data_IF_151930610535
#
_entry.id   IF_151930610535
#
_cell.length_a   1.000
_cell.length_b   1.000
_cell.length_c   1.000
_cell.angle_alpha   90.00
_cell.angle_beta   90.00
_cell.angle_gamma   90.00
#
_symmetry.space_group_name_H-M   'P 1'
#
loop_
_entity.id
_entity.type
_entity.pdbx_description
1 polymer ?
#
# COMPACT_ATOMS: atom_id res chain seq x y z
N UNK A 1 -11.73 -3.00 -12.52
CA UNK A 1 -10.33 -3.71 -13.29
C UNK A 1 -10.96 -5.55 -13.37
N UNK A 2 -10.21 -6.20 -14.64
CA UNK A 2 -10.69 -7.40 -14.18
C UNK A 2 -9.72 -8.15 -13.81
N UNK A 3 -8.65 -9.44 -13.38
CA UNK A 3 -7.93 -10.17 -13.36
C UNK A 3 -7.83 -11.04 -14.61
N UNK A 4 -6.79 -11.01 -15.23
CA UNK A 4 -6.39 -12.01 -16.43
C UNK A 4 -6.26 -13.43 -15.28
N UNK A 5 -6.55 -14.04 -16.12
CA UNK A 5 -6.55 -16.31 -15.12
C UNK A 5 -5.67 -16.23 -14.68
N UNK A 6 -5.75 -16.46 -13.55
CA UNK A 6 -4.57 -16.69 -12.76
C UNK A 6 -4.34 -18.19 -13.28
N UNK A 7 -2.70 -18.46 -13.52
CA UNK A 7 -1.80 -19.73 -13.44
C UNK A 7 -1.23 -19.76 -12.35
N UNK A 8 -0.95 -20.99 -11.83
CA UNK A 8 -0.07 -21.03 -10.32
C UNK A 8 0.83 -22.50 -10.78
N UNK A 9 2.13 -21.91 -10.61
CA UNK A 9 2.89 -23.09 -10.66
C UNK A 9 3.88 -23.65 -9.80
N UNK A 10 3.47 -24.65 -9.05
CA UNK A 10 4.32 -25.17 -8.05
C UNK A 10 5.37 -25.59 -8.28
N UNK A 11 6.26 -24.87 -7.46
CA UNK A 11 8.05 -25.30 -7.67
C UNK A 11 8.52 -25.66 -6.23
N UNK A 12 7.78 -26.43 -5.38
CA UNK A 12 8.01 -27.14 -4.42
C UNK A 12 7.21 -27.27 -3.38
N UNK A 13 6.73 -28.59 -3.23
CA UNK A 13 6.07 -29.18 -2.25
C UNK A 13 6.61 -30.10 -1.46
N UNK A 14 7.05 -29.88 0.05
CA UNK A 14 7.59 -30.24 1.21
C UNK A 14 7.30 -29.56 2.49
N UNK A 15 5.78 -30.57 2.46
CA UNK A 15 5.13 -30.15 4.05
C UNK A 15 5.62 -30.64 5.05
N UNK A 16 6.30 -31.38 5.48
CA UNK A 16 7.50 -31.87 5.93
C UNK A 16 8.38 -31.21 6.71
N UNK A 17 8.72 -30.16 5.61
CA UNK A 17 9.42 -29.25 6.25
C UNK A 17 9.01 -28.06 6.12
N UNK A 18 7.85 -27.80 6.37
CA UNK A 18 6.44 -26.60 6.05
C UNK A 18 7.10 -25.88 5.38
N UNK A 19 7.53 -26.31 4.25
CA UNK A 19 8.05 -25.30 2.84
C UNK A 19 7.02 -25.34 1.99
N UNK A 20 6.21 -24.84 0.96
CA UNK A 20 5.69 -25.14 -0.62
C UNK A 20 5.76 -23.94 -1.27
N UNK A 21 6.23 -23.99 -2.23
CA UNK A 21 6.54 -22.70 -3.01
C UNK A 21 5.45 -23.10 -4.34
N UNK A 22 5.07 -21.90 -4.64
CA UNK A 22 4.20 -21.35 -5.62
C UNK A 22 4.53 -20.24 -6.01
N UNK A 23 4.28 -20.18 -7.50
CA UNK A 23 4.30 -18.99 -8.63
C UNK A 23 3.12 -18.55 -9.77
N UNK A 24 2.48 -17.24 -9.23
CA UNK A 24 1.90 -16.75 -10.52
C UNK A 24 2.58 -15.96 -11.05
N UNK A 25 2.06 -15.15 -11.71
CA UNK A 25 2.38 -13.86 -12.63
C UNK A 25 3.96 -12.80 -12.01
N UNK A 26 2.66 -12.18 -11.26
CA UNK A 26 3.79 -11.27 -10.32
C UNK A 26 4.40 -11.57 -9.17
N UNK A 27 3.74 -13.13 -8.34
CA UNK A 27 4.07 -13.01 -7.11
C UNK A 27 4.34 -14.37 -7.02
N UNK A 28 5.80 -14.47 -6.18
CA UNK A 28 6.36 -16.08 -5.62
C UNK A 28 6.02 -15.88 -4.02
N UNK A 29 5.39 -17.10 -3.88
CA UNK A 29 4.51 -17.93 -2.24
C UNK A 29 5.01 -19.01 -1.67
N UNK A 30 6.11 -18.94 -0.25
CA UNK A 30 6.19 -19.77 0.32
C UNK A 30 5.13 -19.87 1.41
N UNK A 31 4.84 -20.89 1.23
CA UNK A 31 3.67 -21.27 2.54
C UNK A 31 3.85 -22.79 3.44
N UNK A 32 4.00 -22.34 4.70
CA UNK A 32 4.18 -23.40 4.96
C UNK A 32 3.05 -24.55 5.11
N UNK A 33 1.92 -24.99 5.03
CA UNK A 33 1.22 -25.65 4.10
C UNK A 33 1.26 -25.98 2.98
N UNK A 34 0.80 -27.08 2.54
CA UNK A 34 0.69 -27.61 1.54
C UNK A 34 -0.92 -26.69 1.07
N UNK A 35 -0.88 -26.11 -0.04
CA UNK A 35 -2.36 -25.83 -0.20
C UNK A 35 -3.09 -26.55 -1.53
N UNK A 36 -4.37 -26.66 -1.99
CA UNK A 36 -4.54 -26.93 -2.83
C UNK A 36 -4.74 -26.04 -3.90
N UNK A 37 -4.42 -26.74 -5.34
CA UNK A 37 -4.19 -25.69 -6.06
C UNK A 37 -5.30 -24.41 -6.89
N UNK A 38 -6.73 -24.33 -6.33
CA UNK A 38 -7.84 -24.05 -6.35
C UNK A 38 -7.79 -22.68 -5.27
N UNK A 39 -7.62 -23.39 -4.03
CA UNK A 39 -7.10 -22.05 -2.96
C UNK A 39 -6.11 -21.45 -3.43
N UNK A 40 -4.97 -21.40 -3.64
CA UNK A 40 -3.52 -20.87 -4.03
C UNK A 40 -4.28 -19.81 -5.21
N UNK A 41 -4.93 -20.60 -5.99
CA UNK A 41 -5.31 -19.20 -7.34
C UNK A 41 -6.47 -18.61 -6.70
N UNK A 42 -7.27 -18.66 -5.18
CA UNK A 42 -7.71 -17.71 -4.58
C UNK A 42 -7.21 -16.49 -3.96
N UNK A 43 -5.96 -17.36 -2.89
CA UNK A 43 -5.22 -16.48 -2.51
C UNK A 43 -4.28 -15.11 -3.57
N UNK A 44 -3.40 -16.01 -4.76
CA UNK A 44 -2.74 -15.33 -5.71
C UNK A 44 -4.18 -14.39 -6.44
N UNK A 45 -5.34 -14.60 -6.73
CA UNK A 45 -6.03 -13.51 -6.98
C UNK A 45 -6.48 -12.06 -6.75
N UNK A 46 -6.31 -12.45 -5.50
CA UNK A 46 -6.40 -11.14 -4.79
C UNK A 46 -4.77 -10.30 -4.80
N UNK A 47 -3.73 -10.47 -4.78
CA UNK A 47 -2.55 -10.21 -4.99
C UNK A 47 -2.32 -9.47 -6.19
N UNK A 48 -2.55 -10.81 -7.81
CA UNK A 48 -2.55 -10.12 -9.07
C UNK A 48 -3.81 -8.75 -9.24
N UNK A 49 -4.78 -9.29 -8.69
CA UNK A 49 -6.33 -8.36 -8.83
C UNK A 49 -5.28 -6.97 -8.37
N UNK A 50 -5.06 -6.74 -7.58
CA UNK A 50 -4.72 -5.40 -6.73
C UNK A 50 -3.31 -5.11 -7.07
N UNK A 51 -2.45 -5.63 -7.67
CA UNK A 51 -0.99 -5.29 -8.73
C UNK A 51 -1.71 -4.16 -9.74
N UNK A 52 -2.49 -5.33 -10.54
CA UNK A 52 -3.07 -4.97 -12.31
C UNK A 52 -3.88 -3.58 -11.51
N UNK A 53 -4.64 -3.40 -10.33
CA UNK A 53 -5.61 -2.17 -9.73
C UNK A 53 -4.45 -1.05 -9.75
N UNK A 54 -3.42 -1.37 -9.02
CA UNK A 54 -2.66 -0.21 -8.87
C UNK A 54 -2.08 0.65 -10.01
N UNK A 55 -1.71 -0.28 -10.69
CA UNK A 55 -1.25 -0.46 -12.11
C UNK A 55 -1.70 0.43 -13.05
N UNK A 56 -3.41 0.14 -12.83
CA UNK A 56 -4.21 1.06 -13.82
C UNK A 56 -4.80 2.39 -13.38
N UNK A 57 -4.38 2.46 -12.50
CA UNK A 57 -4.60 3.99 -11.67
C UNK A 57 -4.22 5.12 -11.95
N UNK A 58 -4.77 6.02 -12.40
CA UNK A 58 -4.80 7.23 -13.20
C UNK A 58 -3.10 7.87 -12.91
N UNK A 59 -3.01 7.64 -11.38
CA UNK A 59 -1.77 8.00 -10.85
C UNK A 59 -0.23 7.78 -11.11
N UNK A 60 0.07 6.59 -12.25
CA UNK A 60 0.84 6.03 -12.88
C UNK A 60 2.32 5.10 -12.27
N UNK A 61 1.59 4.39 -11.10
CA UNK A 61 2.23 3.42 -10.37
C UNK A 61 3.13 2.67 -11.08
N UNK A 62 4.18 2.40 -11.40
CA UNK A 62 5.15 1.50 -11.91
C UNK A 62 5.00 -0.11 -10.95
N UNK A 63 4.84 -0.87 -10.92
CA UNK A 63 4.00 -1.79 -10.86
C UNK A 63 5.47 -2.34 -10.47
N UNK A 64 6.76 -2.85 -10.34
CA UNK A 64 8.00 -3.41 -10.32
C UNK A 64 8.48 -4.35 -9.07
N UNK A 65 8.28 -5.49 -9.28
CA UNK A 65 9.42 -6.46 -8.38
C UNK A 65 10.71 -5.46 -7.46
N UNK A 66 10.87 -5.58 -6.08
CA UNK A 66 11.94 -5.01 -5.28
C UNK A 66 13.57 -5.97 -6.59
N UNK A 67 14.74 -4.45 -6.41
CA UNK A 67 15.81 -5.20 -6.87
C UNK A 67 16.14 -6.59 -6.75
N UNK A 68 16.68 -7.37 -6.88
CA UNK A 68 17.10 -9.00 -6.46
C UNK A 68 15.84 -9.57 -6.82
N UNK A 69 14.95 -9.67 -6.87
CA UNK A 69 13.52 -10.57 -7.16
C UNK A 69 12.85 -10.47 -8.37
N UNK A 70 12.84 -11.13 -9.14
CA UNK A 70 11.44 -11.60 -10.36
C UNK A 70 10.38 -11.39 -10.19
N UNK A 71 9.89 -11.20 -8.82
CA UNK A 71 8.57 -11.60 -7.93
C UNK A 71 8.28 -10.76 -6.91
N UNK A 72 7.52 -10.21 -6.75
CA UNK A 72 7.29 -10.02 -5.16
C UNK A 72 6.94 -11.20 -4.20
N UNK A 73 7.80 -11.25 -3.21
CA UNK A 73 7.80 -12.45 -2.03
C UNK A 73 6.48 -12.48 -1.47
N UNK A 74 6.15 -13.51 -0.92
CA UNK A 74 4.97 -13.46 0.15
C UNK A 74 5.51 -14.46 1.00
N UNK A 75 5.42 -14.75 2.31
CA UNK A 75 5.15 -15.97 3.38
C UNK A 75 4.15 -15.96 3.90
N UNK A 76 3.46 -17.20 3.76
CA UNK A 76 2.19 -17.29 4.34
C UNK A 76 2.44 -18.79 5.46
N UNK A 77 2.10 -17.66 6.29
CA UNK A 77 1.86 -18.40 7.92
C UNK A 77 1.09 -19.26 8.15
N UNK A 78 1.19 -20.25 8.62
CA UNK A 78 -0.05 -21.93 9.26
C UNK A 78 -0.75 -20.90 10.07
N UNK A 79 -0.26 -20.33 11.39
CA UNK A 79 -0.52 -19.56 12.91
C UNK A 79 -0.29 -18.51 12.63
N UNK A 80 -1.00 -17.85 13.91
CA UNK A 80 -0.76 -16.66 13.91
C UNK A 80 0.80 -16.15 14.80
N UNK A 81 1.08 -17.35 15.71
CA UNK A 81 2.33 -17.26 16.49
C UNK A 81 3.26 -17.88 15.54
N UNK A 82 3.29 -18.61 14.27
CA UNK A 82 4.51 -18.53 13.53
C UNK A 82 4.82 -17.40 12.62
N UNK A 83 3.42 -16.67 12.64
CA UNK A 83 3.74 -15.29 11.75
C UNK A 83 4.45 -14.04 12.54
N UNK A 84 4.32 -14.41 13.80
CA UNK A 84 4.87 -13.14 14.83
C UNK A 84 6.14 -13.65 14.97
N UNK A 85 6.80 -15.13 15.15
CA UNK A 85 8.08 -15.26 15.49
C UNK A 85 9.11 -15.02 14.14
N UNK A 86 8.08 -14.46 13.06
CA UNK A 86 8.91 -14.14 11.73
C UNK A 86 9.15 -12.79 12.01
N UNK A 87 8.71 -12.06 12.55
CA UNK A 87 9.10 -10.88 12.60
C UNK A 87 7.67 -10.39 12.53
N UNK A 88 6.22 -10.73 12.17
CA UNK A 88 5.42 -10.05 12.42
C UNK A 88 4.65 -9.14 13.68
N UNK A 89 4.03 -8.10 13.46
CA UNK A 89 3.57 -7.15 14.47
C UNK A 89 2.27 -7.80 14.78
N UNK A 90 2.09 -8.40 16.47
CA UNK A 90 1.42 -8.90 17.19
C UNK A 90 -0.18 -8.13 16.60
N UNK A 91 -0.26 -7.15 16.27
CA UNK A 91 -1.73 -6.13 16.17
C UNK A 91 -1.71 -6.36 14.72
N UNK A 92 -1.15 -6.98 13.57
CA UNK A 92 -1.44 -6.71 12.53
C UNK A 92 -2.06 -8.15 11.73
N UNK A 93 -2.77 -7.82 10.44
CA UNK A 93 -3.45 -8.70 10.18
C UNK A 93 -2.45 -9.63 9.03
N UNK A 94 -1.02 -8.34 8.47
CA UNK A 94 -0.17 -8.94 7.88
C UNK A 94 0.56 -7.74 7.86
N UNK A 95 1.80 -7.96 7.45
CA UNK A 95 2.79 -6.89 7.00
C UNK A 95 3.76 -6.87 6.00
N UNK A 96 3.81 -5.70 4.62
CA UNK A 96 5.07 -5.51 4.02
C UNK A 96 6.10 -5.10 4.79
N UNK A 97 7.29 -5.99 4.99
CA UNK A 97 8.87 -5.32 5.44
C UNK A 97 9.30 -5.14 4.27
N UNK A 98 9.67 -3.45 4.47
CA UNK A 98 10.30 -2.90 3.25
C UNK A 98 11.92 -3.02 3.23
N UNK A 99 12.64 -3.47 4.27
CA UNK A 99 13.45 -3.92 4.57
C UNK A 99 13.96 -5.49 3.94
N UNK A 100 13.33 -6.25 4.15
CA UNK A 100 13.69 -7.81 3.48
C UNK A 100 12.53 -8.14 1.66
N UNK A 101 11.91 -6.81 1.89
CA UNK A 101 10.93 -6.83 0.59
C UNK A 101 10.12 -8.15 0.79
N UNK A 102 9.87 -8.75 1.98
CA UNK A 102 8.59 -9.91 1.53
C UNK A 102 7.44 -9.03 2.66
N UNK A 103 6.39 -9.82 1.91
CA UNK A 103 5.05 -9.41 2.64
C UNK A 103 4.68 -10.76 3.51
N UNK A 104 4.34 -10.50 4.65
CA UNK A 104 4.10 -11.83 5.88
C UNK A 104 2.90 -11.45 6.14
N UNK A 105 2.05 -12.88 6.10
CA UNK A 105 0.66 -12.63 6.63
C UNK A 105 0.51 -14.15 7.28
N UNK A 106 -0.65 -14.57 8.04
CA UNK A 106 -1.14 -15.84 8.68
C UNK A 106 -2.18 -15.97 7.65
N UNK A 107 -2.18 -17.38 7.62
CA UNK A 107 -3.92 -17.77 6.42
C UNK A 107 -5.13 -17.27 7.02
N UNK A 108 -5.34 -17.34 8.44
CA UNK A 108 -6.76 -16.69 8.92
C UNK A 108 -6.53 -15.32 8.22
N UNK A 109 -5.52 -14.39 8.10
CA UNK A 109 -5.59 -12.84 7.83
C UNK A 109 -5.80 -12.72 6.02
N UNK A 110 -5.74 -14.19 5.87
CA UNK A 110 -6.16 -14.52 3.96
C UNK A 110 -7.29 -15.26 3.67
N UNK A 111 -8.12 -15.37 5.05
CA UNK A 111 -9.59 -15.98 4.93
C UNK A 111 -9.09 -17.61 4.76
N UNK A 112 -7.96 -18.06 5.10
CA UNK A 112 -7.86 -19.67 4.59
C UNK A 112 -8.41 -20.34 6.21
N UNK A 113 -8.93 -21.36 6.17
CA UNK A 113 -9.30 -22.05 7.33
C UNK A 113 -9.13 -23.33 7.07
N UNK A 114 -8.61 -23.92 8.48
CA UNK A 114 -8.51 -25.63 8.34
C UNK A 114 -9.66 -26.22 8.18
N UNK A 115 -10.11 -27.14 7.66
CA UNK A 115 -11.57 -28.08 7.75
C UNK A 115 -11.08 -29.18 7.20
N UNK A 116 -11.34 -30.14 8.26
CA UNK A 116 -10.82 -31.44 8.64
C UNK A 116 -8.84 -31.26 8.32
N UNK A 117 -8.30 -31.85 6.89
CA UNK A 117 -7.01 -32.00 7.03
C UNK A 117 -6.35 -30.93 5.42
N UNK A 118 -7.31 -30.07 5.37
CA UNK A 118 -7.17 -29.59 4.15
C UNK A 118 -7.75 -27.83 4.09
N UNK A 119 -7.04 -26.91 3.94
CA UNK A 119 -7.34 -25.46 3.95
C UNK A 119 -8.70 -25.19 2.46
N UNK A 120 -9.40 -24.48 2.98
CA UNK A 120 -10.04 -23.98 2.12
C UNK A 120 -10.58 -22.15 2.49
N UNK A 121 -10.63 -21.43 1.34
CA UNK A 121 -11.01 -20.39 1.36
C UNK A 121 -12.38 -19.78 2.53
N UNK A 122 -12.51 -19.15 3.13
CA UNK A 122 -13.69 -18.32 4.10
C UNK A 122 -14.10 -17.78 3.19
N UNK A 123 -15.91 -17.75 2.74
CA UNK A 123 -16.83 -17.25 1.80
C UNK A 123 -16.95 -15.64 2.47
N UNK A 124 -16.72 -15.36 3.93
CA UNK A 124 -17.20 -14.51 4.92
C UNK A 124 -15.83 -14.08 5.39
N UNK A 125 -15.21 -13.93 4.34
CA UNK A 125 -13.61 -13.04 4.91
C UNK A 125 -13.66 -11.91 4.04
N UNK A 126 -13.59 -10.77 4.63
CA UNK A 126 -12.74 -9.77 4.44
C UNK A 126 -11.63 -9.37 4.04
N UNK A 127 -11.81 -9.19 2.73
CA UNK A 127 -10.09 -8.81 1.94
C UNK A 127 -9.19 -7.46 1.96
N UNK A 128 -10.02 -6.45 2.56
CA UNK A 128 -9.64 -4.98 2.56
C UNK A 128 -8.34 -4.77 3.09
N UNK A 129 -7.80 -5.30 4.68
CA UNK A 129 -6.53 -5.24 4.61
C UNK A 129 -5.48 -6.25 3.74
N UNK A 130 -6.10 -7.06 3.25
CA UNK A 130 -4.82 -7.64 2.52
C UNK A 130 -4.76 -7.07 1.36
N UNK A 131 -5.72 -6.06 1.01
CA UNK A 131 -4.97 -5.40 -0.51
C UNK A 131 -4.67 -3.71 0.26
N UNK A 132 -4.98 -3.56 1.32
CA UNK A 132 -3.90 -2.40 1.75
C UNK A 132 -2.39 -2.92 1.59
N UNK A 133 -2.30 -3.99 2.33
CA UNK A 133 -0.65 -4.39 2.46
C UNK A 133 -0.40 -4.81 1.55
N UNK A 134 -0.71 -5.47 -0.11
CA UNK A 134 -0.31 -5.74 -1.02
C UNK A 134 0.09 -4.36 -2.35
N UNK A 135 -1.23 -3.38 -1.34
CA UNK A 135 -0.86 -2.24 -2.04
C UNK A 135 0.71 -1.69 -1.95
N UNK A 136 1.49 -1.57 -0.79
CA UNK A 136 2.37 -0.96 0.00
C UNK A 136 3.52 -1.98 -0.72
N UNK A 137 3.64 -3.77 -0.79
CA UNK A 137 4.04 -4.32 -1.41
C UNK A 137 4.34 -3.70 -2.75
N UNK A 138 3.36 -3.69 -3.59
CA UNK A 138 3.85 -3.11 -4.77
C UNK A 138 4.29 -1.82 -5.27
N UNK A 139 4.14 -0.64 -4.28
CA UNK A 139 4.43 0.52 -4.59
C UNK A 139 6.23 0.51 -3.98
N UNK A 140 6.75 -0.78 -3.25
CA UNK A 140 7.82 -0.88 -2.85
C UNK A 140 8.68 0.78 -2.85
N UNK A 141 8.96 0.45 -3.65
CA UNK A 141 10.53 1.50 -4.71
C UNK A 141 9.74 2.96 -4.25
N UNK A 142 8.60 3.50 -4.34
CA UNK A 142 7.71 4.84 -3.93
C UNK A 142 7.70 5.31 -2.94
N UNK A 143 7.85 3.92 -1.50
CA UNK A 143 7.74 4.07 -0.60
C UNK A 143 8.86 5.20 0.45
N UNK A 144 10.18 5.55 -0.03
CA UNK A 144 11.00 6.22 0.12
C UNK A 144 10.90 7.95 0.06
N UNK A 145 9.98 7.83 -1.12
CA UNK A 145 9.77 9.63 -1.72
C UNK A 145 8.38 9.99 -1.29
N UNK A 146 7.48 8.88 -0.91
CA UNK A 146 6.29 9.42 -0.65
C UNK A 146 5.74 9.98 0.43
N UNK A 147 5.14 11.02 1.25
CA UNK A 147 5.08 11.36 2.34
C UNK A 147 3.94 10.46 3.04
N UNK A 148 4.02 10.26 4.43
CA UNK A 148 3.20 8.91 4.95
C UNK A 148 1.65 8.87 4.87
N UNK A 149 1.17 9.77 4.33
CA UNK A 149 -0.39 10.29 4.31
C UNK A 149 -0.55 10.12 2.83
N UNK A 150 0.28 9.88 1.97
CA UNK A 150 0.31 9.20 0.28
C UNK A 150 0.31 7.81 0.60
N UNK A 151 1.25 7.19 1.51
CA UNK A 151 1.34 5.94 1.57
C UNK A 151 0.20 5.13 2.03
N UNK A 152 -0.37 5.66 3.54
CA UNK A 152 -1.28 4.87 3.85
C UNK A 152 -2.65 5.56 3.23
N UNK A 153 -2.67 6.92 2.70
CA UNK A 153 -3.83 7.39 1.85
C UNK A 153 -4.32 6.43 0.60
N UNK A 154 -3.45 5.91 -0.37
CA UNK A 154 -3.39 5.12 -1.57
C UNK A 154 -3.45 3.79 -1.11
N UNK A 155 -3.19 3.30 0.15
CA UNK A 155 -3.34 1.81 0.53
C UNK A 155 -5.04 1.50 0.81
N UNK A 156 -5.63 2.54 2.14
CA UNK A 156 -7.01 3.18 2.21
C UNK A 156 -8.07 3.30 1.07
N UNK A 157 -7.19 4.14 0.00
CA UNK A 157 -8.05 3.98 -1.22
C UNK A 157 -8.45 3.15 -1.99
N UNK A 158 -7.19 2.15 -1.87
CA UNK A 158 -7.23 0.50 -2.79
C UNK A 158 -8.41 -0.02 -2.68
N UNK A 159 -8.16 -0.45 -0.59
CA UNK A 159 -8.79 -1.08 0.38
C UNK A 159 -10.34 -0.92 0.48
N UNK A 160 -10.99 0.78 -0.15
CA UNK A 160 -11.96 1.12 0.22
C UNK A 160 -13.17 0.91 -1.07
N UNK A 161 -12.23 0.42 -2.23
CA UNK A 161 -12.99 -0.02 -3.96
C UNK A 161 -13.25 -1.17 -3.38
N UNK A 162 -14.61 -1.25 -4.39
CA UNK A 162 -15.28 -2.24 -3.88
C UNK A 162 -14.81 -3.79 -4.95
N UNK A 163 -13.94 -4.76 -4.61
CA UNK A 163 -13.82 -5.51 -4.58
C UNK A 163 -14.44 -7.30 -4.63
N UNK A 164 -14.81 -7.94 -6.01
CA UNK A 164 -15.36 -9.01 -5.73
C UNK A 164 -14.44 -9.96 -6.70
N UNK A 165 -13.75 -11.08 -6.18
CA UNK A 165 -13.75 -12.58 -6.62
C UNK A 165 -12.43 -12.08 -7.82
N UNK A 166 -11.38 -11.28 -7.62
CA UNK A 166 -10.50 -10.64 -8.84
C UNK A 166 -10.97 -9.37 -9.23
N UNK A 167 -11.96 -9.10 -9.10
CA UNK A 167 -12.38 -7.84 -9.94
C UNK A 167 -12.99 -6.57 -8.80
N UNK A 168 -11.91 -5.64 -8.96
CA UNK A 168 -12.48 -3.80 -8.83
C UNK A 168 -12.73 -3.47 -9.95
N UNK A 169 -14.30 -2.54 -9.09
CA UNK A 169 -14.66 -1.37 -9.70
C UNK A 169 -13.95 -0.23 -8.57
N UNK A 170 -12.90 0.08 -9.78
CA UNK A 170 -12.86 1.62 -9.66
C UNK A 170 -13.57 2.45 -10.07
N UNK A 171 -14.55 2.57 -10.96
CA UNK A 171 -15.95 3.30 -11.55
C UNK A 171 -16.78 3.53 -10.65
N UNK A 172 -17.03 2.52 -9.61
CA UNK A 172 -17.35 2.66 -8.08
C UNK A 172 -16.88 3.26 -6.89
N UNK A 173 -15.92 4.28 -7.46
CA UNK A 173 -15.31 4.69 -5.91
C UNK A 173 -16.00 6.03 -5.30
N UNK A 174 -16.67 6.77 -6.08
CA UNK A 174 -18.05 7.55 -5.16
C UNK A 174 -18.59 6.44 -4.23
N UNK A 175 -18.66 5.00 -4.34
CA UNK A 175 -19.58 4.68 -3.48
C UNK A 175 -18.67 4.06 -2.52
N UNK A 176 -17.52 3.54 -2.93
CA UNK A 176 -16.74 2.73 -1.81
C UNK A 176 -16.18 3.89 -1.10
N UNK A 177 -15.95 5.42 -1.35
CA UNK A 177 -15.84 6.45 -0.17
C UNK A 177 -16.81 6.93 0.62
N UNK A 178 -18.08 6.43 0.37
CA UNK A 178 -19.29 6.55 0.81
C UNK A 178 -19.44 5.62 1.92
N UNK A 179 -19.18 4.83 1.40
CA UNK A 179 -19.66 3.18 2.12
C UNK A 179 -18.50 3.25 3.80
N UNK A 180 -17.16 3.58 2.96
CA UNK A 180 -16.11 3.71 3.94
C UNK A 180 -16.21 4.38 5.22
N UNK A 181 -16.60 6.20 4.67
CA UNK A 181 -16.69 7.21 6.05
C UNK A 181 -18.12 6.61 6.92
N UNK A 182 -19.04 5.98 6.45
CA UNK A 182 -19.76 5.48 7.06
C UNK A 182 -19.85 4.41 7.98
N UNK A 183 -18.98 3.55 7.65
CA UNK A 183 -18.29 2.49 8.67
C UNK A 183 -17.50 3.09 9.49
N UNK A 184 -16.65 4.36 9.23
CA UNK A 184 -15.87 5.16 10.17
C UNK A 184 -16.68 5.90 10.82
N UNK A 185 -17.96 6.30 10.48
CA UNK A 185 -18.49 7.02 11.77
C UNK A 185 -19.70 6.46 12.36
N UNK A 186 -19.40 4.69 12.20
CA UNK A 186 -20.08 4.10 13.05
C UNK A 186 -19.18 3.71 14.10
N UNK A 187 -18.02 3.46 13.58
CA UNK A 187 -16.47 3.45 14.60
C UNK A 187 -16.59 4.61 15.70
N UNK A 188 -17.18 5.73 15.55
CA UNK A 188 -17.18 7.03 16.19
C UNK A 188 -16.07 7.58 15.62
N UNK A 189 -15.63 7.59 14.31
CA UNK A 189 -14.73 9.25 13.73
C UNK A 189 -15.36 9.56 13.34
N UNK A 190 -14.36 11.09 13.46
CA UNK A 190 -15.05 11.95 12.79
C UNK A 190 -14.58 12.34 11.10
N UNK A 191 -15.56 12.84 10.70
CA UNK A 191 -14.75 13.28 9.19
C UNK A 191 -14.38 14.16 8.81
N UNK A 192 -12.86 14.30 9.19
CA UNK A 192 -12.45 15.48 9.46
C UNK A 192 -10.91 15.35 9.01
N UNK A 193 -9.85 16.76 8.73
CA UNK A 193 -8.58 16.50 9.07
C UNK A 193 -8.50 17.83 9.79
N UNK A 194 -7.44 17.58 10.91
CA UNK A 194 -7.06 18.52 11.61
C UNK A 194 -6.04 20.21 10.80
N UNK A 195 -5.02 19.84 11.07
CA UNK A 195 -4.72 20.96 10.82
C UNK A 195 -3.94 20.46 9.49
N UNK A 196 -4.18 20.59 8.30
CA UNK A 196 -3.64 20.21 6.57
C UNK A 196 -2.80 20.45 6.76
N UNK A 197 -1.75 21.67 7.00
CA UNK A 197 -0.38 21.45 6.94
C UNK A 197 0.27 20.51 7.68
N UNK A 198 -0.19 20.24 9.06
CA UNK A 198 0.41 19.90 9.81
C UNK A 198 0.40 17.66 9.17
N UNK A 199 -0.62 17.48 8.49
CA UNK A 199 -0.73 16.62 8.05
C UNK A 199 -0.21 16.18 6.70
N UNK A 200 -0.06 16.74 6.02
CA UNK A 200 0.54 17.52 4.50
C UNK A 200 2.51 17.07 4.95
N UNK A 201 2.85 17.68 6.02
CA UNK A 201 4.27 17.37 6.46
C UNK A 201 4.81 16.54 7.10
N UNK A 202 3.48 15.86 7.80
CA UNK A 202 3.88 14.97 8.69
C UNK A 202 5.18 14.39 8.43
N UNK A 203 6.44 13.92 8.77
CA UNK A 203 7.49 12.96 8.65
C UNK A 203 6.80 11.46 9.21
N UNK A 204 7.93 10.13 9.13
CA UNK A 204 7.58 9.43 9.60
C UNK A 204 7.41 9.17 11.61
N UNK A 205 8.86 9.41 11.92
CA UNK A 205 8.81 9.78 12.94
C UNK A 205 7.53 9.81 13.99
N UNK A 206 7.16 11.33 13.60
CA UNK A 206 5.74 12.18 13.99
C UNK A 206 5.27 11.42 14.07
N UNK A 207 4.71 10.60 12.68
CA UNK A 207 3.15 10.07 12.54
C UNK A 207 3.33 8.41 13.41
N UNK A 208 4.52 7.42 13.89
CA UNK A 208 4.49 6.45 13.88
C UNK A 208 4.30 7.06 15.48
N UNK A 209 4.92 8.38 16.10
CA UNK A 209 4.53 8.37 17.41
C UNK A 209 3.15 8.94 17.97
N UNK A 210 2.49 9.59 17.03
CA UNK A 210 1.20 9.30 17.19
C UNK A 210 0.20 8.24 17.16
N UNK A 211 0.62 7.20 15.70
CA UNK A 211 -0.19 5.98 15.62
C UNK A 211 0.31 4.98 16.90
N UNK A 212 1.14 4.98 17.94
CA UNK A 212 1.54 4.35 18.55
C UNK A 212 1.37 4.26 19.56
N UNK A 213 0.17 5.62 20.10
CA UNK A 213 -0.12 5.63 21.18
C UNK A 213 -1.65 5.37 21.37
N UNK A 214 -2.94 4.96 20.60
CA UNK A 214 -3.95 4.29 20.36
C UNK A 214 -4.37 4.07 19.22
N UNK A 215 -4.70 2.30 19.09
CA UNK A 215 -5.18 1.70 17.53
C UNK A 215 -6.33 3.04 16.92
N UNK A 216 -7.11 4.06 18.01
CA UNK A 216 -8.06 5.06 17.58
C UNK A 216 -7.20 6.11 16.77
N UNK A 217 -6.37 6.56 17.32
CA UNK A 217 -5.28 7.59 16.84
C UNK A 217 -4.95 7.20 15.45
N UNK A 218 -4.36 5.86 15.37
CA UNK A 218 -3.75 5.10 13.91
C UNK A 218 -4.74 5.09 12.80
N UNK A 219 -5.95 4.96 13.33
CA UNK A 219 -7.35 5.05 12.42
C UNK A 219 -7.64 6.53 11.65
N UNK A 220 -7.88 7.43 13.06
CA UNK A 220 -7.67 8.56 12.26
C UNK A 220 -6.79 9.29 11.40
N UNK A 221 -5.53 8.59 11.83
CA UNK A 221 -4.45 9.43 10.36
C UNK A 221 -5.16 8.62 9.70
N UNK A 222 -5.11 7.07 9.11
CA UNK A 222 -5.71 6.14 8.20
C UNK A 222 -6.99 7.27 7.34
N UNK A 223 -7.71 7.63 8.07
CA UNK A 223 -8.82 7.89 7.57
C UNK A 223 -8.78 9.60 7.11
N UNK A 224 -7.88 10.00 7.80
CA UNK A 224 -7.76 11.83 6.95
C UNK A 224 -6.71 11.25 5.96
N UNK A 225 -5.76 10.64 5.74
CA UNK A 225 -5.10 10.01 4.55
C UNK A 225 -5.62 9.81 3.32
N UNK A 226 -6.65 9.05 3.50
CA UNK A 226 -8.15 8.80 2.36
C UNK A 226 -8.69 9.75 1.74
N UNK A 227 -9.23 10.62 2.78
CA UNK A 227 -9.88 12.20 2.31
C UNK A 227 -8.80 12.82 1.60
N UNK A 228 -7.44 13.12 2.49
CA UNK A 228 -6.75 13.75 1.38
C UNK A 228 -5.99 13.59 -0.07
N UNK A 229 -6.16 12.21 0.07
CA UNK A 229 -6.12 11.41 -1.27
C UNK A 229 -7.02 11.24 -2.24
N UNK A 230 -8.24 10.93 -1.88
CA UNK A 230 -9.33 11.53 -2.17
C UNK A 230 -9.81 12.53 -3.12
N UNK A 231 -9.71 13.40 -1.95
CA UNK A 231 -9.22 15.09 -2.76
C UNK A 231 -8.66 15.50 -3.78
N UNK A 232 -7.01 15.07 -3.99
CA UNK A 232 -6.72 15.06 -4.75
C UNK A 232 -6.15 14.40 -6.13
N UNK A 233 -6.88 12.84 -5.86
CA UNK A 233 -7.53 12.21 -6.98
C UNK A 233 -8.96 13.02 -7.90
N UNK A 234 -10.02 13.44 -7.10
CA UNK A 234 -10.86 13.38 -7.80
C UNK A 234 -12.04 14.39 -7.34
N UNK A 235 -11.49 15.61 -6.53
CA UNK A 235 -12.17 16.40 -6.44
C UNK A 235 -11.28 17.62 -6.48
N UNK A 236 -9.87 17.85 -6.50
CA UNK A 236 -8.99 19.47 -6.98
C UNK A 236 -9.05 19.36 -8.44
N UNK A 237 -9.21 20.83 -8.37
CA UNK A 237 -9.45 21.58 -9.60
C UNK A 237 -9.96 21.10 -10.60
N UNK A 238 -9.59 20.49 -11.60
CA UNK A 238 -10.07 19.61 -12.62
C UNK A 238 -11.05 18.31 -12.59
N UNK A 239 -10.69 18.18 -11.49
CA UNK A 239 -11.24 16.38 -10.89
C UNK A 239 -10.98 15.12 -11.47
N UNK A 240 -9.77 15.36 -12.22
CA UNK A 240 -8.42 14.39 -13.04
C UNK A 240 -7.53 14.07 -12.28
N UNK A 241 -7.56 14.84 -11.37
CA UNK A 241 -6.54 14.19 -10.42
C UNK A 241 -4.64 14.96 -10.91
N UNK A 242 -4.86 15.96 -12.05
CA UNK A 242 -3.92 16.23 -12.86
C UNK A 242 -2.98 16.86 -11.83
N UNK A 243 -2.88 17.56 -10.59
CA UNK A 243 -1.77 17.70 -9.59
C UNK A 243 -0.90 16.47 -9.14
N UNK A 244 -1.99 15.70 -8.61
CA UNK A 244 -1.84 14.57 -8.19
C UNK A 244 -0.79 13.48 -9.18
N UNK A 245 -0.96 13.64 -10.20
CA UNK A 245 -0.56 12.57 -11.36
C UNK A 245 0.90 13.12 -11.98
N UNK A 246 0.72 14.71 -11.43
CA UNK A 246 2.00 15.67 -11.87
C UNK A 246 3.21 15.22 -10.72
N UNK A 247 2.50 15.18 -9.26
CA UNK A 247 3.46 14.59 -8.26
C UNK A 247 4.23 13.61 -8.25
N UNK A 248 3.27 12.28 -8.46
CA UNK A 248 3.26 11.15 -8.46
C UNK A 248 4.56 10.55 -9.92
N UNK A 249 4.44 11.36 -10.96
CA UNK A 249 5.38 11.29 -11.96
C UNK A 249 6.46 11.87 -11.86
N UNK A 250 6.74 13.07 -10.82
CA UNK A 250 7.97 13.63 -10.43
C UNK A 250 8.64 12.75 -9.13
N UNK A 251 7.65 12.38 -8.39
CA UNK A 251 8.19 10.92 -7.74
C UNK A 251 8.75 9.75 -8.03
N UNK A 252 8.12 9.26 -9.31
CA UNK A 252 8.72 8.05 -10.40
C UNK A 252 10.02 8.81 -10.56
N UNK A 253 10.18 9.49 -10.80
CA UNK A 253 11.73 10.12 -11.26
C UNK A 253 12.50 10.48 -10.69
N UNK A 254 11.84 10.36 -8.91
CA UNK A 254 13.39 9.68 -7.61
C UNK A 254 13.47 8.36 -7.90
N UNK A 255 12.52 8.28 -7.93
CA UNK A 255 12.76 6.06 -8.05
C UNK A 255 13.43 6.05 -8.58
N UNK A 256 13.57 6.42 -10.30
CA UNK A 256 14.17 5.88 -11.39
C UNK A 256 15.37 6.40 -10.99
N UNK A 257 15.55 7.64 -10.88
CA UNK A 257 17.11 8.06 -9.95
C UNK A 257 17.88 7.33 -9.04
N UNK A 258 17.27 6.88 -8.14
CA UNK A 258 17.72 6.30 -7.23
C UNK A 258 18.18 4.82 -8.02
N UNK A 259 17.23 4.28 -8.92
CA UNK A 259 17.78 2.92 -9.08
C UNK A 259 18.84 2.44 -10.26
N UNK A 260 18.82 4.06 -10.84
CA UNK A 260 20.12 4.20 -11.48
C UNK A 260 21.38 4.45 -11.52
N UNK A 261 21.37 4.88 -9.89
CA UNK A 261 22.26 5.32 -8.96
C UNK A 261 22.78 4.23 -8.77
N UNK A 262 22.21 3.42 -7.94
CA UNK A 262 22.76 1.75 -7.52
C UNK A 262 22.96 0.91 -8.77
N UNK A 263 22.79 1.00 -10.11
CA UNK A 263 23.66 -0.05 -11.16
C UNK A 263 24.10 0.56 -11.98
N UNK A 264 24.94 2.10 -11.77
CA UNK A 264 26.42 2.35 -11.64
C UNK A 264 27.33 1.21 -11.21
N UNK A 265 28.11 1.37 -11.91
CA UNK A 265 29.59 0.67 -11.99
C UNK A 265 30.28 1.17 -10.73
N UNK A 266 29.98 2.71 -10.35
CA UNK A 266 31.23 3.17 -9.76
C UNK A 266 30.41 3.33 -8.05
N UNK A 267 29.16 2.68 -7.85
CA UNK A 267 28.77 2.49 -6.68
C UNK A 267 29.23 1.07 -6.41
N UNK A 268 29.70 0.29 -5.36
CA UNK A 268 30.19 -0.81 -4.65
C UNK A 268 29.39 -1.05 -3.75
N UNK A 269 28.42 -2.06 -3.85
CA UNK A 269 27.62 -3.04 -2.74
C UNK A 269 28.40 -3.88 -1.73
N UNK A 270 28.31 -4.13 -0.48
CA UNK A 270 28.64 -5.04 0.40
C UNK A 270 27.77 -6.38 0.85
N UNK A 271 28.33 -7.15 0.95
CA UNK A 271 26.89 -8.31 1.73
C UNK A 271 26.44 -8.03 2.72
N UNK A 272 26.40 -6.97 3.65
CA UNK A 272 25.87 -6.41 4.97
C UNK A 272 24.72 -5.26 4.47
N UNK A 273 24.34 -5.08 2.80
CA UNK A 273 23.59 -3.80 2.69
C UNK A 273 24.43 -2.61 2.76
N UNK A 274 25.22 -2.45 3.02
CA UNK A 274 26.41 -1.10 2.78
C UNK A 274 26.09 -1.23 1.14
N UNK A 275 26.53 0.44 1.05
CA UNK A 275 27.13 0.49 -0.25
C UNK A 275 28.39 1.90 -0.20
N UNK A 276 29.31 1.97 -0.97
CA UNK A 276 30.13 3.09 -0.93
C UNK A 276 29.90 3.57 -2.50
N UNK A 277 30.37 4.94 -2.68
CA UNK A 277 30.06 5.89 -3.86
C UNK A 277 31.30 6.97 -3.92
N UNK A 278 31.84 7.33 -5.23
CA UNK A 278 32.48 8.86 -5.18
C UNK A 278 32.07 9.65 -4.99
N UNK A 279 32.84 10.89 -3.98
CA UNK A 279 32.13 12.17 -3.56
C UNK A 279 31.43 13.23 -4.46
N UNK A 280 32.37 12.98 -5.92
CA UNK A 280 31.72 13.53 -6.91
C UNK A 280 30.06 13.05 -7.96
N UNK A 281 29.70 11.77 -7.14
CA UNK A 281 28.93 11.20 -7.55
C UNK A 281 28.09 10.72 -6.63
N UNK A 282 27.51 11.70 -5.88
CA UNK A 282 26.33 11.29 -4.39
C UNK A 282 24.83 10.52 -4.81
N UNK A 283 24.85 9.68 -4.04
CA UNK A 283 23.14 9.63 -4.13
C UNK A 283 21.73 10.74 -4.31
N UNK A 284 20.53 10.02 -5.12
CA UNK A 284 19.92 10.71 -4.59
C UNK A 284 19.24 11.45 -3.16
N UNK A 285 18.42 12.48 -2.50
CA UNK A 285 18.32 12.70 -1.51
C UNK A 285 17.42 11.50 -0.92
N UNK A 286 17.73 10.78 0.15
CA UNK A 286 16.96 9.63 -0.06
C UNK A 286 16.35 9.99 2.23
N UNK A 287 16.68 10.73 2.37
CA UNK A 287 16.21 11.11 3.76
C UNK A 287 14.78 11.37 3.94
N UNK A 288 14.24 11.08 5.04
CA UNK A 288 13.05 10.99 5.24
C UNK A 288 12.71 12.67 5.90
N UNK A 289 13.13 13.37 6.18
CA UNK A 289 13.19 14.45 6.72
C UNK A 289 12.85 15.05 5.27
N UNK A 290 13.09 15.08 4.32
CA UNK A 290 12.51 15.67 3.21
C UNK A 290 12.93 15.38 1.74
N UNK A 291 13.22 13.94 1.65
CA UNK A 291 13.02 13.39 -0.05
C UNK A 291 11.44 13.15 0.25
N UNK A 292 10.73 12.65 1.21
CA UNK A 292 8.75 12.73 1.00
C UNK A 292 8.53 13.45 0.41
N UNK A 293 9.16 14.82 1.32
CA UNK A 293 8.22 16.29 0.69
C UNK A 293 8.77 17.00 -0.44
N UNK A 294 9.54 16.71 -1.10
CA UNK A 294 10.36 17.43 -2.31
C UNK A 294 9.45 18.01 -3.18
N UNK A 295 8.32 16.87 -3.75
CA UNK A 295 7.59 17.47 -4.80
C UNK A 295 6.22 18.06 -4.45
N UNK A 296 5.95 18.42 -2.83
CA UNK A 296 4.56 18.85 -2.35
C UNK A 296 4.02 20.14 -3.28
N UNK A 297 4.97 21.12 -3.47
CA UNK A 297 4.53 22.03 -4.28
C UNK A 297 3.71 22.13 -5.82
N UNK A 298 4.11 20.49 -6.54
CA UNK A 298 3.07 20.31 -7.22
C UNK A 298 1.40 19.85 -7.14
N UNK A 299 1.42 19.86 -5.65
CA UNK A 299 0.30 19.45 -5.19
C UNK A 299 -0.26 20.75 -4.77
N UNK A 300 0.64 21.54 -4.42
CA UNK A 300 0.20 23.08 -3.66
C UNK A 300 -0.10 23.95 -4.69
N UNK A 301 0.32 23.44 -5.81
CA UNK A 301 0.26 24.33 -7.40
C UNK A 301 0.00 26.28 -6.85
N UNK A 302 1.19 26.47 -6.06
CA UNK A 302 0.98 27.89 -5.65
C UNK A 302 -0.35 29.02 -4.96
N UNK A 303 -1.42 27.18 -4.21
CA UNK A 303 -2.24 27.78 -3.04
C UNK A 303 -1.15 27.69 -1.49
N UNK A 304 -1.94 28.10 -0.71
CA UNK A 304 -1.54 27.82 0.47
C UNK A 304 -2.33 26.75 0.65
N UNK A 305 -1.94 26.06 2.48
CA UNK A 305 -3.02 25.03 2.69
C UNK A 305 -3.85 24.96 3.58
N UNK A 306 -4.40 26.78 3.97
CA UNK A 306 -5.70 27.00 3.81
C UNK A 306 -6.51 27.26 2.71
N UNK A 307 -6.04 27.90 1.96
CA UNK A 307 -6.89 27.92 0.51
C UNK A 307 -7.09 26.36 -0.08
N UNK A 308 -6.43 24.98 0.13
CA UNK A 308 -6.68 24.33 0.07
C UNK A 308 -7.41 23.44 0.53
N UNK A 309 -7.79 23.64 1.81
CA UNK A 309 -8.42 23.14 3.18
C UNK A 309 -9.46 23.37 3.32
N UNK A 310 -10.33 24.89 2.10
CA UNK A 310 -11.34 25.93 2.07
C UNK A 310 -11.78 24.88 0.67
N UNK A 311 -10.81 24.67 -0.37
CA UNK A 311 -11.19 23.88 -1.36
C UNK A 311 -11.86 22.48 -1.48
N UNK A 312 -11.55 22.05 -0.30
CA UNK A 312 -11.19 20.59 0.43
C UNK A 312 -13.07 20.42 0.79
N UNK A 313 -13.26 21.45 1.97
CA UNK A 313 -14.53 21.64 2.68
C UNK A 313 -15.82 21.93 1.52
N UNK A 314 -15.45 22.68 0.25
CA UNK A 314 -16.38 22.98 -0.56
C UNK A 314 -16.89 22.22 -1.34
N UNK A 315 -15.39 20.91 -2.11
CA UNK A 315 -15.53 19.90 -2.97
C UNK A 315 -16.45 18.59 -2.18
N UNK A 316 -16.27 18.67 -0.80
CA UNK A 316 -16.78 17.40 -0.25
C UNK A 316 -18.55 17.70 0.47
N UNK A 317 -18.55 18.75 0.42
CA UNK A 317 -19.77 19.48 0.63
C UNK A 317 -20.66 19.19 -0.40
N UNK A 318 -20.25 19.32 -1.76
CA UNK A 318 -20.49 19.06 -3.31
C UNK A 318 -21.12 17.60 -3.21
N UNK A 319 -20.55 17.05 -2.62
CA UNK A 319 -21.13 15.19 -2.67
C UNK A 319 -22.11 14.96 -1.31
N UNK A 320 -22.02 15.80 -0.65
CA UNK A 320 -23.38 15.50 0.44
C UNK A 320 -22.25 15.03 1.57
N UNK A 321 -20.81 15.49 1.73
CA UNK A 321 -20.23 15.16 2.57
C UNK A 321 -19.94 16.55 3.17
N UNK A 322 -19.99 16.19 4.81
CA UNK A 322 -19.43 17.57 5.81
C UNK A 322 -18.28 17.37 6.38
N UNK A 323 -17.06 17.70 6.01
CA UNK A 323 -15.98 17.72 6.60
C UNK A 323 -15.40 19.00 7.17
N UNK A 324 -14.35 18.65 8.19
CA UNK A 324 -13.32 19.71 8.96
C UNK A 324 -12.39 19.64 8.55
N UNK A 325 -11.90 20.52 7.66
CA UNK A 325 -10.30 21.00 7.25
C UNK A 325 -9.77 22.11 8.27
N UNK A 326 -8.69 22.27 9.01
CA UNK A 326 -8.45 23.11 9.19
C UNK A 326 -6.62 23.72 8.50
#
# INVERSE_FOLDING_TARGET
VPTKSIEIQVIEENPTARKCVYRSEGFEFTSQAKLAGSVMKEVARTFEATKSLVAALPWGVVCRPPEGFERYQAELYETRKDYIAAGGPENSGGVYMSGDKIFRVPFPSIGLKLLGKTYAKDDNYDGGTLIHEITHQVMDAYLTFLPVWVIEGTAEYTEMLPYNAGKFRADAHQKGLKDHIQDMQKRGYAIEIGNLEEHLTMNRAKWSGIASTTNRKMGELYFQSVLAVYFFCHLDGDKKGTRFIKFMEAVYGDTEALRTFFKDPRVKHFPDGRFSYPTDFPPPDMKSETAPFKHLDLLLDGRSYSQIAQEMTEAYKSMGIKIFVD
#
